data_IF_732294046788
#
_entry.id   IF_732294046788
#
_cell.length_a   1.000
_cell.length_b   1.000
_cell.length_c   1.000
_cell.angle_alpha   90.00
_cell.angle_beta   90.00
_cell.angle_gamma   90.00
#
_symmetry.space_group_name_H-M   'P 1'
#
loop_
_entity.id
_entity.type
_entity.pdbx_description
1 polymer ?
#
# COMPACT_ATOMS: atom_id res chain seq x y z
N UNK A 1 7.50 -18.68 -5.02
CA UNK A 1 8.26 -17.99 -4.07
C UNK A 1 7.85 -18.05 -2.28
N UNK A 2 8.40 -18.84 -1.93
CA UNK A 2 7.86 -19.09 -0.60
C UNK A 2 7.72 -17.97 0.48
N UNK A 3 6.50 -17.28 1.05
CA UNK A 3 6.61 -16.47 2.17
C UNK A 3 7.31 -15.71 3.30
N UNK A 4 7.86 -16.97 3.38
CA UNK A 4 8.78 -17.29 4.62
C UNK A 4 10.05 -16.16 4.08
N UNK A 5 10.82 -16.62 2.38
CA UNK A 5 11.37 -15.27 1.70
C UNK A 5 11.27 -13.84 2.67
N UNK A 6 9.98 -13.64 2.28
CA UNK A 6 9.54 -12.27 2.78
C UNK A 6 9.43 -12.15 4.07
N UNK A 7 8.88 -12.68 4.51
CA UNK A 7 9.20 -12.84 5.95
C UNK A 7 10.35 -12.68 6.77
N UNK A 8 11.55 -13.17 6.44
CA UNK A 8 13.15 -13.42 6.79
C UNK A 8 13.73 -11.69 6.43
N UNK A 9 13.28 -11.20 5.16
CA UNK A 9 13.47 -9.89 4.63
C UNK A 9 13.07 -8.74 5.42
N UNK A 10 11.69 -9.13 5.97
CA UNK A 10 11.32 -8.11 7.07
C UNK A 10 11.89 -7.88 8.09
N UNK A 11 11.98 -9.32 8.88
CA UNK A 11 12.83 -9.00 10.59
C UNK A 11 14.40 -8.48 10.04
N UNK A 12 14.91 -9.10 8.88
CA UNK A 12 15.96 -8.22 8.91
C UNK A 12 15.88 -7.07 8.35
N UNK A 13 14.88 -6.21 7.68
CA UNK A 13 14.54 -4.46 7.76
C UNK A 13 14.62 -4.26 9.06
N UNK A 14 13.75 -4.42 10.07
CA UNK A 14 13.46 -4.08 11.27
C UNK A 14 14.83 -4.10 12.41
N UNK A 15 15.62 -4.74 11.83
CA UNK A 15 16.79 -4.69 12.72
C UNK A 15 17.61 -3.75 12.11
N UNK A 16 18.07 -3.15 10.90
CA UNK A 16 18.88 -2.52 10.37
C UNK A 16 18.58 -1.09 10.55
N UNK A 17 19.67 -0.24 11.23
CA UNK A 17 20.03 0.94 11.70
C UNK A 17 20.66 1.46 10.23
N UNK A 18 19.86 2.73 9.90
CA UNK A 18 20.07 3.59 8.70
C UNK A 18 19.92 3.19 7.15
N UNK A 19 19.86 4.21 6.57
CA UNK A 19 18.84 4.37 5.07
C UNK A 19 19.67 3.45 4.13
N UNK A 20 20.89 3.50 4.10
CA UNK A 20 21.72 2.59 3.27
C UNK A 20 21.29 0.72 3.39
N UNK A 21 21.75 0.45 5.01
CA UNK A 21 21.46 -0.94 5.15
C UNK A 21 19.72 -1.69 4.76
N UNK A 22 18.96 -0.13 5.07
CA UNK A 22 17.33 -0.55 4.43
C UNK A 22 17.49 -1.04 3.21
N UNK A 23 18.17 -0.30 2.31
CA UNK A 23 18.04 -0.37 0.40
C UNK A 23 19.33 -1.45 0.34
N UNK A 24 19.59 -1.67 1.01
CA UNK A 24 20.82 -3.03 0.89
C UNK A 24 19.86 -4.37 1.34
N UNK A 25 19.12 -4.26 2.12
CA UNK A 25 18.31 -5.64 2.20
C UNK A 25 16.93 -5.93 1.63
N UNK A 26 16.68 -4.60 1.11
CA UNK A 26 15.30 -4.42 0.16
C UNK A 26 15.48 -5.14 -1.35
N UNK A 27 17.18 -4.55 -1.39
CA UNK A 27 17.21 -4.98 -2.89
C UNK A 27 17.68 -6.48 -3.04
N UNK A 28 18.41 -6.89 -1.87
CA UNK A 28 18.30 -8.69 -1.85
C UNK A 28 17.15 -9.24 -1.95
N UNK A 29 15.78 -8.54 -1.21
CA UNK A 29 14.64 -9.23 -1.35
C UNK A 29 14.33 -9.11 -2.90
N UNK A 30 13.86 -7.95 -3.27
CA UNK A 30 13.96 -7.66 -4.91
C UNK A 30 14.76 -8.60 -5.82
N UNK A 31 15.42 -8.64 -5.89
CA UNK A 31 17.04 -9.40 -6.35
C UNK A 31 16.61 -10.92 -6.46
N UNK A 32 16.29 -11.54 -5.76
CA UNK A 32 15.63 -12.89 -5.59
C UNK A 32 13.92 -13.13 -6.07
N UNK A 33 13.01 -12.04 -5.99
CA UNK A 33 12.26 -11.77 -6.35
C UNK A 33 11.77 -12.73 -7.88
N UNK A 34 10.75 -13.37 -7.80
CA UNK A 34 10.76 -14.04 -9.39
C UNK A 34 10.06 -12.26 -10.04
N UNK A 35 10.14 -12.32 -11.44
CA UNK A 35 9.27 -11.16 -11.95
C UNK A 35 8.30 -11.19 -12.38
N UNK A 36 7.28 -11.90 -12.65
CA UNK A 36 5.86 -12.10 -11.93
C UNK A 36 5.53 -11.58 -10.80
N UNK A 37 6.13 -11.68 -9.81
CA UNK A 37 6.04 -11.50 -8.27
C UNK A 37 6.45 -10.03 -8.04
N UNK A 38 7.32 -9.70 -9.01
CA UNK A 38 8.04 -8.12 -8.27
C UNK A 38 7.17 -7.04 -7.61
N UNK A 39 5.63 -6.90 -8.85
CA UNK A 39 4.82 -5.79 -8.47
C UNK A 39 4.07 -6.15 -7.05
N UNK A 40 3.68 -7.24 -6.86
CA UNK A 40 2.78 -7.99 -6.13
C UNK A 40 4.06 -7.36 -4.82
N UNK A 41 5.02 -8.21 -4.76
CA UNK A 41 6.20 -7.77 -3.32
C UNK A 41 6.21 -6.48 -2.94
N UNK A 42 6.52 -5.43 -4.32
CA UNK A 42 6.70 -4.17 -4.11
C UNK A 42 5.10 -3.69 -3.19
N UNK A 43 4.18 -3.98 -3.68
CA UNK A 43 3.08 -3.88 -2.84
C UNK A 43 3.43 -3.95 -1.26
N UNK A 44 3.51 -5.61 -0.97
CA UNK A 44 3.32 -5.74 0.23
C UNK A 44 4.59 -4.98 1.32
N UNK A 45 5.51 -4.66 0.54
CA UNK A 45 6.52 -3.88 1.30
C UNK A 45 5.54 -2.42 1.99
N UNK A 46 5.16 -2.02 0.76
CA UNK A 46 3.97 -0.90 1.70
C UNK A 46 3.23 -1.46 2.03
N UNK A 47 2.92 -2.53 2.35
CA UNK A 47 1.57 -2.74 3.30
C UNK A 47 0.75 -2.95 2.98
N UNK A 48 0.67 -2.97 1.72
CA UNK A 48 -0.28 -2.99 0.14
C UNK A 48 -0.68 -4.49 -0.27
N UNK A 49 -1.71 -4.67 -1.08
CA UNK A 49 -1.61 -5.65 -1.71
C UNK A 49 -2.29 -5.18 -3.33
N UNK A 50 -2.63 -4.06 -3.75
CA UNK A 50 -2.53 -3.25 -4.61
C UNK A 50 -2.48 -2.10 -4.90
N UNK A 51 -1.90 -0.97 -6.39
CA UNK A 51 -1.88 0.24 -5.40
C UNK A 51 -2.76 1.39 -4.56
N UNK A 52 -2.21 2.20 -4.24
CA UNK A 52 -3.24 2.74 -3.01
C UNK A 52 -4.16 3.60 -3.53
N UNK A 53 -4.27 4.29 -4.85
CA UNK A 53 -5.32 4.78 -4.99
C UNK A 53 -6.43 3.71 -5.75
N UNK A 54 -6.38 2.12 -5.77
CA UNK A 54 -6.89 1.05 -5.48
C UNK A 54 -8.09 1.20 -4.87
N UNK A 55 -8.00 1.64 -3.59
CA UNK A 55 -8.68 1.66 -2.21
C UNK A 55 -8.91 0.50 -1.91
N UNK A 56 -7.91 -0.40 -1.86
CA UNK A 56 -7.82 -1.67 -1.50
C UNK A 56 -8.53 -2.01 0.18
N UNK A 57 -9.40 -1.87 0.65
CA UNK A 57 -9.46 -2.08 2.39
C UNK A 57 -9.76 -3.20 2.64
N UNK A 58 -8.87 -4.20 3.32
CA UNK A 58 -8.87 -5.41 3.75
C UNK A 58 -10.11 -5.50 4.96
N UNK A 59 -10.60 -4.40 5.72
CA UNK A 59 -11.53 -4.47 6.64
C UNK A 59 -11.61 -5.50 7.83
N UNK A 60 -10.21 -5.53 8.23
CA UNK A 60 -10.09 -6.59 9.53
C UNK A 60 -9.54 -5.28 10.59
N UNK A 61 -10.66 -5.38 11.79
CA UNK A 61 -10.38 -4.78 12.84
C UNK A 61 -9.47 -5.80 13.52
N UNK A 62 -8.60 -5.11 14.59
CA UNK A 62 -7.90 -5.62 15.64
C UNK A 62 -8.85 -6.57 16.07
N UNK A 63 -9.77 -6.44 16.50
CA UNK A 63 -11.02 -7.91 17.26
C UNK A 63 -10.67 -9.26 16.46
N UNK A 64 -11.05 -8.58 15.25
CA UNK A 64 -11.06 -9.88 14.14
C UNK A 64 -10.09 -11.17 13.88
N UNK A 65 -8.67 -9.93 14.14
CA UNK A 65 -7.20 -10.50 13.89
C UNK A 65 -6.99 -11.30 15.52
N UNK A 66 -7.39 -10.63 16.35
CA UNK A 66 -7.47 -11.45 17.84
C UNK A 66 -8.20 -13.30 17.52
N UNK A 67 -9.16 -12.83 17.47
CA UNK A 67 -10.04 -14.12 17.24
C UNK A 67 -9.69 -14.93 16.22
N UNK A 68 -9.09 -14.57 14.84
CA UNK A 68 -8.36 -15.05 13.99
C UNK A 68 -7.01 -15.86 15.01
N UNK A 69 -5.97 -15.23 15.60
CA UNK A 69 -5.29 -16.08 16.37
C UNK A 69 -5.78 -16.86 17.52
N UNK A 70 -6.55 -16.28 17.93
CA UNK A 70 -7.03 -17.81 18.64
C UNK A 70 -7.91 -18.79 17.81
N UNK A 71 -8.04 -18.87 16.94
CA UNK A 71 -8.55 -20.27 16.38
C UNK A 71 -7.20 -20.96 15.77
N UNK A 72 -6.27 -19.75 15.14
CA UNK A 72 -5.47 -20.75 14.61
C UNK A 72 -4.32 -21.71 15.61
N UNK A 73 -4.73 -21.00 16.94
CA UNK A 73 -3.99 -21.48 17.68
C UNK A 73 -4.39 -22.62 19.27
N UNK A 74 -5.82 -22.36 18.86
CA UNK A 74 -6.61 -23.04 19.79
C UNK A 74 -6.41 -22.24 21.48
N UNK A 75 -6.24 -21.12 21.39
CA UNK A 75 -5.70 -20.08 22.42
C UNK A 75 -7.47 -19.16 22.77
N UNK A 76 -7.72 -19.29 24.04
CA UNK A 76 -9.35 -18.28 23.73
C UNK A 76 -8.88 -16.74 23.39
N UNK A 77 -10.03 -16.02 22.92
CA UNK A 77 -9.79 -14.69 22.19
C UNK A 77 -9.39 -13.93 23.51
N UNK A 78 -9.86 -13.97 24.61
CA UNK A 78 -9.78 -13.26 25.97
C UNK A 78 -8.13 -13.07 26.49
N UNK A 79 -7.35 -14.45 26.08
CA UNK A 79 -6.16 -14.53 26.50
C UNK A 79 -5.58 -14.00 25.79
N UNK A 80 -5.51 -14.23 24.11
CA UNK A 80 -5.17 -13.64 23.03
C UNK A 80 -4.95 -11.77 23.28
N UNK A 81 -6.36 -11.14 23.45
CA UNK A 81 -6.24 -10.07 23.67
C UNK A 81 -5.45 -9.52 25.22
N UNK A 82 -5.43 -10.15 25.61
CA UNK A 82 -4.56 -9.64 27.44
C UNK A 82 -3.02 -10.00 26.78
N UNK A 83 -2.69 -11.21 26.42
CA UNK A 83 -0.95 -10.95 25.94
C UNK A 83 -0.45 -9.74 24.43
N UNK A 84 -1.97 -9.36 23.69
CA UNK A 84 -1.48 -8.30 23.07
C UNK A 84 -1.18 -6.71 23.64
N UNK A 85 -2.18 -6.75 24.99
CA UNK A 85 -1.74 -5.50 25.50
C UNK A 85 -0.62 -5.56 26.72
N UNK A 86 -0.27 -6.45 26.94
CA UNK A 86 1.38 -6.77 27.49
C UNK A 86 2.55 -6.74 26.51
N UNK A 87 2.21 -6.95 25.27
CA UNK A 87 3.30 -7.02 24.43
C UNK A 87 3.13 -5.52 23.87
N UNK A 88 1.97 -5.37 23.21
CA UNK A 88 1.82 -4.20 22.72
C UNK A 88 2.10 -3.99 21.03
N UNK A 89 1.87 -5.58 20.29
CA UNK A 89 2.19 -6.01 19.18
C UNK A 89 1.37 -7.33 18.93
N UNK A 90 0.58 -7.68 18.09
CA UNK A 90 -0.53 -8.80 17.54
C UNK A 90 0.66 -9.39 17.11
N UNK A 91 1.47 -8.93 16.13
CA UNK A 91 1.97 -9.82 14.95
C UNK A 91 3.08 -10.73 16.28
N UNK A 92 3.94 -9.93 16.81
CA UNK A 92 4.60 -10.79 17.91
C UNK A 92 3.81 -11.58 18.96
N UNK A 93 2.73 -11.27 19.24
CA UNK A 93 1.64 -12.14 20.28
C UNK A 93 1.55 -13.03 19.39
N UNK A 94 1.05 -13.08 17.91
CA UNK A 94 1.18 -14.57 17.44
C UNK A 94 2.21 -15.74 16.97
N UNK A 95 3.32 -14.81 17.16
CA UNK A 95 4.63 -15.37 16.66
C UNK A 95 4.60 -16.53 17.88
N UNK A 96 4.52 -15.53 19.17
CA UNK A 96 4.70 -16.48 20.31
C UNK A 96 3.86 -17.50 20.36
N UNK A 97 2.47 -17.26 20.19
CA UNK A 97 1.43 -18.30 20.62
C UNK A 97 1.59 -19.10 19.28
N UNK A 98 1.90 -19.59 18.28
CA UNK A 98 2.49 -20.53 17.22
C UNK A 98 3.12 -20.87 17.59
N UNK A 99 4.59 -20.67 18.02
CA UNK A 99 5.55 -21.09 18.39
C UNK A 99 5.29 -21.99 19.86
N UNK A 100 4.29 -21.58 20.78
CA UNK A 100 4.15 -22.38 21.72
C UNK A 100 3.61 -23.50 21.16
N UNK A 101 2.55 -23.40 20.48
CA UNK A 101 1.54 -24.58 20.35
C UNK A 101 2.50 -25.53 19.44
N UNK A 102 3.51 -25.05 18.86
CA UNK A 102 4.46 -25.86 17.88
C UNK A 102 5.32 -26.84 18.74
N UNK A 103 5.73 -26.26 19.82
CA UNK A 103 6.75 -26.92 21.03
C UNK A 103 5.48 -28.33 21.88
N UNK A 104 4.13 -27.76 21.90
CA UNK A 104 3.00 -28.85 22.75
C UNK A 104 2.93 -29.86 22.18
N UNK A 105 3.27 -29.89 20.65
CA UNK A 105 3.17 -30.71 19.51
C UNK A 105 3.96 -32.46 20.40
N UNK A 106 3.15 -33.39 20.56
CA UNK A 106 4.17 -34.78 21.18
C UNK A 106 5.16 -34.83 20.16
N UNK A 107 6.65 -34.75 20.31
CA UNK A 107 7.46 -35.33 19.57
C UNK A 107 7.47 -37.05 18.86
N UNK A 108 6.28 -37.58 18.07
CA UNK A 108 6.30 -38.84 17.85
C UNK A 108 5.72 -39.20 17.10
N UNK A 109 4.82 -38.49 16.79
CA UNK A 109 3.90 -38.89 15.38
C UNK A 109 4.80 -38.04 14.47
N UNK A 110 5.47 -39.26 13.53
CA UNK A 110 6.36 -39.25 12.28
C UNK A 110 5.22 -38.09 11.25
N UNK A 111 5.69 -37.28 11.55
CA UNK A 111 4.32 -36.16 9.83
C UNK A 111 5.00 -37.12 9.02
N UNK A 112 3.98 -37.50 8.28
CA UNK A 112 3.91 -38.29 6.73
C UNK A 112 3.86 -36.74 6.25
N UNK A 113 4.36 -37.05 4.57
CA UNK A 113 4.30 -35.94 3.87
C UNK A 113 3.32 -34.88 3.63
N UNK A 114 1.77 -35.93 4.42
CA UNK A 114 0.75 -35.35 4.33
C UNK A 114 -0.05 -34.52 5.50
N UNK A 115 0.76 -34.55 6.82
CA UNK A 115 0.62 -33.81 7.66
C UNK A 115 1.47 -32.13 7.78
N UNK A 116 2.25 -32.10 6.94
CA UNK A 116 3.21 -30.94 6.44
C UNK A 116 2.39 -29.78 6.50
N UNK A 117 2.32 -28.85 7.33
CA UNK A 117 1.29 -27.53 6.47
C UNK A 117 1.79 -26.92 5.14
N UNK A 118 0.97 -26.72 4.60
CA UNK A 118 1.16 -26.18 2.78
C UNK A 118 1.71 -24.97 3.02
N UNK A 119 3.59 -25.12 2.46
CA UNK A 119 4.25 -23.97 2.47
C UNK A 119 3.30 -23.30 1.97
N UNK A 120 3.35 -21.79 2.67
CA UNK A 120 2.64 -20.68 2.32
C UNK A 120 3.64 -20.00 1.20
N UNK A 121 3.17 -19.59 0.29
CA UNK A 121 3.41 -18.67 -1.09
C UNK A 121 2.65 -17.46 -1.02
N UNK A 122 3.92 -16.37 -1.95
CA UNK A 122 3.21 -15.19 -1.96
C UNK A 122 1.92 -14.86 -2.50
N UNK A 123 1.83 -15.77 -3.33
CA UNK A 123 0.58 -15.87 -4.34
C UNK A 123 -0.75 -16.26 -3.60
N UNK A 124 -0.10 -17.51 -2.42
CA UNK A 124 -1.40 -18.13 -1.97
C UNK A 124 -2.17 -16.66 -0.95
N UNK A 125 -1.01 -16.29 -0.65
CA UNK A 125 -1.47 -14.62 0.76
C UNK A 125 -1.63 -13.56 0.22
N UNK A 126 -1.13 -13.44 -1.17
CA UNK A 126 -2.05 -12.19 -1.91
C UNK A 126 -3.63 -12.61 -2.47
N UNK A 127 -3.70 -13.68 -2.50
CA UNK A 127 -5.30 -14.57 -3.15
C UNK A 127 -5.89 -14.36 -2.14
N UNK A 128 -5.42 -15.10 -1.08
CA UNK A 128 -6.15 -15.08 0.32
C UNK A 128 -6.18 -13.50 1.42
N UNK A 129 -5.42 -12.37 0.76
CA UNK A 129 -5.60 -11.61 1.13
C UNK A 129 -6.71 -10.56 0.61
N UNK A 130 -6.90 -10.92 -0.88
CA UNK A 130 -8.17 -9.97 -1.72
C UNK A 130 -9.06 -11.03 -1.62
N UNK A 131 -9.21 -12.44 -1.13
CA UNK A 131 -10.65 -12.68 -0.96
C UNK A 131 -11.34 -12.01 0.62
N UNK A 132 -10.50 -11.77 1.52
CA UNK A 132 -10.44 -11.09 2.40
C UNK A 132 -11.12 -9.60 2.09
N UNK A 133 -10.96 -9.16 1.19
CA UNK A 133 -11.25 -7.54 0.53
C UNK A 133 -12.43 -7.26 0.03
N UNK A 134 -12.26 -8.79 -0.58
CA UNK A 134 -13.90 -8.48 -1.64
C UNK A 134 -15.08 -9.29 -0.88
N UNK A 135 -14.74 -9.79 0.20
CA UNK A 135 -15.59 -10.68 1.42
C UNK A 135 -16.72 -9.10 1.94
N UNK A 136 -17.80 -9.42 1.07
CA UNK A 136 -18.97 -8.17 1.86
C UNK A 136 -20.16 -8.74 2.25
N UNK A 137 -21.01 -8.15 2.24
CA UNK A 137 -22.20 -8.37 2.92
C UNK A 137 -22.32 -8.92 4.01
N UNK A 138 -23.26 -9.63 4.43
CA UNK A 138 -23.74 -10.25 5.64
C UNK A 138 -22.85 -11.84 5.19
N UNK A 139 -22.61 -11.92 6.55
CA UNK A 139 -21.75 -13.18 7.15
C UNK A 139 -19.95 -13.01 6.31
N UNK A 140 -19.79 -11.60 5.89
CA UNK A 140 -18.55 -11.37 5.64
C UNK A 140 -17.55 -10.94 6.48
N UNK A 141 -17.88 -10.81 8.24
CA UNK A 141 -16.90 -11.24 8.92
C UNK A 141 -16.72 -12.51 9.67
N UNK A 142 -17.55 -13.27 9.44
CA UNK A 142 -16.96 -14.83 9.31
C UNK A 142 -16.17 -15.34 8.22
N UNK A 143 -16.52 -14.70 7.27
CA UNK A 143 -15.68 -15.11 5.87
C UNK A 143 -13.87 -14.88 6.05
N UNK A 144 -14.19 -13.98 6.62
CA UNK A 144 -12.83 -12.91 7.52
C UNK A 144 -12.17 -13.69 7.73
N UNK A 145 -12.66 -13.82 9.03
CA UNK A 145 -12.35 -14.73 10.12
C UNK A 145 -11.70 -15.97 9.94
N UNK A 146 -12.48 -17.06 9.04
CA UNK A 146 -12.44 -18.02 8.34
C UNK A 146 -10.71 -18.38 7.84
N UNK A 147 -11.01 -17.26 6.98
CA UNK A 147 -9.70 -17.00 5.93
C UNK A 147 -8.10 -16.96 6.61
N UNK A 148 -8.36 -15.84 7.47
CA UNK A 148 -7.78 -15.18 8.50
C UNK A 148 -6.90 -16.37 8.80
N UNK A 149 -7.46 -17.44 10.24
CA UNK A 149 -7.60 -17.98 10.67
C UNK A 149 -6.87 -19.18 9.88
N UNK A 150 -7.16 -19.84 8.79
CA UNK A 150 -6.93 -20.61 8.16
C UNK A 150 -5.73 -20.49 7.06
N UNK A 151 -4.98 -19.54 7.30
CA UNK A 151 -3.81 -18.50 6.32
C UNK A 151 -2.93 -18.85 7.67
N UNK A 152 -3.18 -18.29 8.90
CA UNK A 152 -2.28 -18.25 10.06
C UNK A 152 -1.81 -19.69 10.31
N UNK A 153 -3.04 -21.04 10.36
CA UNK A 153 -2.27 -22.06 10.62
C UNK A 153 -1.59 -23.06 9.90
N UNK A 154 -1.29 -22.20 8.60
CA UNK A 154 -0.22 -22.80 7.83
C UNK A 154 0.78 -21.91 8.00
N UNK A 155 1.00 -20.84 8.32
CA UNK A 155 1.91 -19.95 8.38
C UNK A 155 2.81 -20.34 9.60
N UNK A 156 4.39 -20.47 9.35
CA UNK A 156 5.57 -20.46 10.64
C UNK A 156 4.93 -19.46 11.65
N UNK A 157 5.80 -18.97 12.75
CA UNK A 157 5.42 -17.98 13.84
C UNK A 157 5.85 -16.62 12.98
N UNK A 158 7.15 -16.58 12.32
CA UNK A 158 7.40 -15.61 11.81
C UNK A 158 6.63 -14.79 10.67
N UNK A 159 6.17 -15.89 9.70
CA UNK A 159 4.81 -15.48 8.74
C UNK A 159 3.98 -14.96 9.59
N UNK A 160 3.07 -15.73 10.85
CA UNK A 160 2.21 -15.06 10.95
C UNK A 160 2.09 -13.51 11.74
N UNK A 161 3.87 -13.38 12.50
CA UNK A 161 3.99 -12.26 12.83
C UNK A 161 3.75 -11.23 11.36
N UNK A 162 4.27 -10.92 10.35
CA UNK A 162 3.92 -10.09 9.47
C UNK A 162 2.82 -10.23 8.50
N UNK A 163 1.80 -11.52 8.64
CA UNK A 163 0.77 -11.38 7.92
C UNK A 163 0.18 -10.78 8.88
N UNK A 164 -0.27 -10.71 10.51
CA UNK A 164 -0.82 -10.01 11.20
C UNK A 164 -0.54 -8.42 10.98
N UNK A 165 1.00 -8.08 10.99
CA UNK A 165 0.87 -6.60 10.91
C UNK A 165 0.59 -5.93 9.47
N UNK A 166 0.99 -7.05 7.95
CA UNK A 166 0.12 -6.86 6.96
C UNK A 166 -1.43 -5.85 6.84
N UNK A 167 -2.18 -7.06 7.57
CA UNK A 167 -3.67 -6.68 7.87
C UNK A 167 -4.13 -5.96 8.73
N UNK A 168 -3.41 -5.29 10.04
CA UNK A 168 -3.72 -4.44 10.76
C UNK A 168 -3.05 -2.86 10.36
N UNK A 169 -2.32 -3.00 9.30
CA UNK A 169 -1.49 -1.76 8.89
C UNK A 169 -0.16 -1.61 9.63
N UNK A 170 0.22 -2.44 10.76
CA UNK A 170 1.20 -2.21 11.40
C UNK A 170 2.56 -2.79 10.85
N UNK A 171 2.61 -2.93 10.00
CA UNK A 171 4.39 -2.98 9.02
C UNK A 171 5.28 -3.23 10.03
N UNK A 172 5.51 -1.61 10.09
CA UNK A 172 6.79 -0.90 10.72
C UNK A 172 8.16 -1.33 10.34
N UNK A 173 8.49 -1.59 9.14
CA UNK A 173 10.10 -2.03 8.53
C UNK A 173 10.93 -0.66 8.56
N UNK A 174 10.67 0.74 8.65
CA UNK A 174 11.44 1.74 8.72
C UNK A 174 11.53 1.76 7.21
N UNK A 175 11.11 1.32 6.12
CA UNK A 175 11.09 1.67 4.60
C UNK A 175 9.86 2.27 4.19
N UNK A 176 9.70 3.42 3.19
CA UNK A 176 8.90 3.83 2.55
C UNK A 176 9.26 3.72 1.12
N UNK A 177 8.23 4.65 0.35
CA UNK A 177 7.89 4.52 -1.36
C UNK A 177 9.93 4.61 -1.53
N UNK A 178 10.45 6.05 -1.24
CA UNK A 178 11.70 6.27 -1.32
C UNK A 178 12.74 4.91 -1.71
N UNK A 179 12.62 4.28 -0.57
CA UNK A 179 13.42 3.61 -0.21
C UNK A 179 13.17 2.25 -1.34
N UNK A 180 12.06 1.86 -1.44
CA UNK A 180 11.43 0.95 -2.65
C UNK A 180 12.18 1.29 -4.01
N UNK A 181 12.21 2.52 -4.41
CA UNK A 181 12.42 2.98 -5.22
C UNK A 181 14.19 2.96 -5.89
N UNK A 182 14.84 3.51 -4.64
CA UNK A 182 16.66 3.14 -4.27
C UNK A 182 16.79 1.44 -4.78
N UNK A 183 16.14 0.86 -3.55
CA UNK A 183 16.18 -0.78 -3.82
C UNK A 183 15.83 -1.23 -5.59
N UNK A 184 14.63 -0.84 -5.86
CA UNK A 184 14.73 -0.97 -7.37
C UNK A 184 15.68 -0.34 -8.83
N UNK A 185 15.96 0.66 -8.09
CA UNK A 185 16.92 1.42 -9.08
C UNK A 185 18.34 0.53 -9.08
N UNK A 186 18.70 0.17 -7.73
CA UNK A 186 19.85 -0.43 -7.33
C UNK A 186 20.41 -2.04 -7.83
N UNK A 187 18.80 -2.52 -7.75
CA UNK A 187 18.88 -4.15 -8.59
C UNK A 187 18.84 -4.09 -10.28
N UNK A 188 18.20 -3.46 -10.77
CA UNK A 188 17.09 -3.43 -12.01
C UNK A 188 17.65 -2.41 -13.25
N UNK A 189 18.31 -0.88 -12.61
CA UNK A 189 18.44 -0.12 -13.30
C UNK A 189 19.63 0.62 -13.13
N UNK A 190 20.77 -0.30 -13.05
CA UNK A 190 22.36 -0.23 -13.50
C UNK A 190 22.67 0.84 -11.68
N UNK A 191 21.93 1.29 -11.17
CA UNK A 191 21.97 1.65 -9.69
C UNK A 191 21.20 2.73 -9.42
N UNK A 192 21.94 3.21 -7.96
CA UNK A 192 20.98 4.47 -7.44
C UNK A 192 20.72 5.93 -8.00
N UNK A 193 21.37 6.44 -9.36
CA UNK A 193 21.76 7.29 -9.94
C UNK A 193 20.25 7.61 -11.11
N UNK A 194 19.74 6.49 -11.31
CA UNK A 194 18.41 6.12 -12.19
C UNK A 194 17.18 6.26 -11.41
N UNK A 195 17.04 6.69 -10.19
CA UNK A 195 15.87 6.64 -8.97
C UNK A 195 15.25 7.99 -9.41
N UNK A 196 15.70 9.06 -9.76
CA UNK A 196 14.92 10.39 -10.54
C UNK A 196 13.98 9.84 -11.42
N UNK A 197 14.21 8.46 -12.10
CA UNK A 197 13.18 8.11 -13.35
C UNK A 197 12.36 7.37 -12.86
N UNK A 198 12.21 6.37 -11.59
CA UNK A 198 11.46 5.86 -11.22
C UNK A 198 10.74 6.62 -10.65
N UNK A 199 11.27 7.40 -9.58
CA UNK A 199 10.22 8.27 -8.95
C UNK A 199 9.05 9.08 -9.56
N UNK A 200 9.60 9.73 -10.95
CA UNK A 200 8.74 10.48 -11.45
C UNK A 200 7.79 9.60 -12.61
N UNK A 201 8.36 8.10 -12.75
CA UNK A 201 7.48 7.23 -13.36
C UNK A 201 6.44 7.23 -12.31
N UNK A 202 6.59 6.71 -11.06
CA UNK A 202 5.64 6.47 -9.65
C UNK A 202 4.79 7.80 -9.52
N UNK A 203 5.72 9.48 -9.51
CA UNK A 203 4.52 10.01 -9.58
C UNK A 203 3.56 10.55 -10.27
N UNK A 204 3.12 9.82 -11.64
CA UNK A 204 2.63 10.14 -12.43
C UNK A 204 1.76 9.32 -13.01
N UNK A 205 2.09 7.69 -12.27
CA UNK A 205 0.83 6.58 -12.62
C UNK A 205 0.08 6.43 -10.91
N UNK A 206 0.93 6.33 -9.94
CA UNK A 206 0.78 6.42 -7.91
C UNK A 206 1.05 4.96 -8.58
N UNK A 207 1.42 3.67 -9.00
CA UNK A 207 1.42 2.63 -9.13
C UNK A 207 3.03 1.89 -9.16
N UNK A 208 3.15 1.87 -7.99
CA UNK A 208 4.31 1.24 -7.81
C UNK A 208 5.13 -0.68 -8.36
N UNK A 209 4.09 -1.62 -8.43
CA UNK A 209 4.04 -2.54 -9.11
C UNK A 209 4.05 -2.61 -10.82
N UNK A 210 3.40 -1.59 -11.24
CA UNK A 210 3.39 -0.95 -12.61
C UNK A 210 5.13 -0.71 -12.94
N UNK A 211 5.81 0.37 -12.09
CA UNK A 211 6.91 0.93 -12.04
C UNK A 211 8.10 -0.31 -12.35
N UNK A 212 7.69 -1.47 -11.82
CA UNK A 212 8.78 -2.45 -11.10
C UNK A 212 8.61 -3.41 -12.47
N UNK A 213 7.35 -3.88 -13.15
CA UNK A 213 7.06 -4.63 -13.74
C UNK A 213 7.40 -4.26 -14.98
N UNK A 214 7.10 -2.88 -15.92
CA UNK A 214 7.91 -2.25 -16.96
C UNK A 214 9.64 -2.59 -16.69
N UNK A 215 9.79 -1.54 -15.69
CA UNK A 215 11.51 -1.91 -15.21
C UNK A 215 12.26 -3.41 -15.62
N UNK A 216 11.32 -4.37 -14.98
CA UNK A 216 11.93 -5.57 -14.92
C UNK A 216 11.54 -6.09 -16.35
N UNK A 217 10.42 -5.94 -17.00
CA UNK A 217 10.40 -6.22 -18.50
C UNK A 217 10.94 -5.88 -19.95
N UNK A 218 11.01 -4.36 -19.89
CA UNK A 218 11.78 -3.74 -20.57
C UNK A 218 12.29 -2.39 -20.33
N UNK A 219 12.94 -2.56 -19.48
CA UNK A 219 14.19 -1.39 -18.58
C UNK A 219 13.84 -0.24 -18.75
N UNK A 220 14.90 0.43 -18.06
CA UNK A 220 14.99 1.85 -17.69
C UNK A 220 14.34 2.78 -18.81
N UNK A 221 14.39 2.66 -20.11
CA UNK A 221 13.90 3.30 -21.06
C UNK A 221 12.59 3.46 -21.06
N UNK A 222 11.96 2.30 -20.92
CA UNK A 222 10.14 2.04 -20.88
C UNK A 222 9.83 2.60 -19.80
N UNK A 223 10.38 2.98 -18.60
CA UNK A 223 10.32 3.96 -17.30
C UNK A 223 10.07 5.04 -17.79
N UNK A 224 10.67 5.48 -18.87
CA UNK A 224 10.90 7.06 -18.74
C UNK A 224 9.60 7.35 -19.75
N UNK A 225 8.96 6.41 -20.45
CA UNK A 225 8.11 6.89 -21.40
C UNK A 225 6.50 6.49 -20.86
N UNK A 226 6.78 5.99 -19.59
CA UNK A 226 5.28 6.56 -18.58
C UNK A 226 4.79 7.64 -18.35
N UNK A 227 3.50 7.66 -18.87
CA UNK A 227 2.26 8.79 -19.20
C UNK A 227 1.57 9.10 -18.33
N UNK A 228 0.60 9.78 -17.88
CA UNK A 228 -0.41 10.13 -16.98
C UNK A 228 -1.36 9.33 -17.75
N UNK A 229 -2.35 8.92 -17.17
CA UNK A 229 -3.72 8.19 -17.87
C UNK A 229 -4.70 8.02 -17.10
N UNK A 230 -6.21 8.98 -17.34
CA UNK A 230 -7.33 9.33 -16.44
C UNK A 230 -7.42 7.62 -16.36
N UNK A 231 -8.33 7.73 -14.77
CA UNK A 231 -8.07 6.43 -14.30
C UNK A 231 -6.82 5.81 -13.16
N UNK A 232 -5.89 6.89 -12.80
CA UNK A 232 -4.59 6.87 -12.67
C UNK A 232 -4.37 8.02 -12.15
N UNK A 233 -4.45 8.24 -10.38
CA UNK A 233 -4.29 9.80 -10.17
C UNK A 233 -2.90 10.33 -10.46
N UNK A 234 -2.73 11.47 -10.16
CA UNK A 234 -0.85 12.24 -9.85
C UNK A 234 -0.74 12.34 -8.64
N UNK A 235 0.71 11.90 -8.62
CA UNK A 235 1.23 12.74 -7.00
C UNK A 235 0.82 13.97 -7.54
N UNK A 236 0.63 15.03 -5.72
CA UNK A 236 0.67 16.28 -5.96
C UNK A 236 1.61 16.60 -5.26
N UNK A 237 2.75 17.87 -5.88
CA UNK A 237 4.23 18.09 -5.11
C UNK A 237 3.79 18.73 -4.43
N UNK A 238 4.49 19.19 -3.30
CA UNK A 238 4.26 20.18 -1.90
C UNK A 238 5.41 21.25 -2.29
N UNK A 239 4.61 22.40 -2.77
CA UNK A 239 5.45 23.73 -2.42
C UNK A 239 5.95 23.84 -1.26
N UNK A 240 7.48 24.57 -1.27
CA UNK A 240 8.67 24.67 -0.04
C UNK A 240 7.70 26.16 0.47
N UNK A 241 7.70 26.06 1.94
CA UNK A 241 7.33 26.93 1.97
C UNK A 241 8.34 28.35 2.93
N UNK A 242 8.36 29.50 2.03
CA UNK A 242 9.27 30.64 2.67
C UNK A 242 9.05 31.30 3.37
N UNK A 243 9.93 32.53 4.01
CA UNK A 243 9.41 32.69 5.26
C UNK A 243 8.78 34.30 5.06
N UNK A 244 9.26 35.12 3.65
CA UNK A 244 9.07 36.37 2.72
C UNK A 244 8.81 35.99 1.40
N UNK A 245 8.34 37.62 0.78
CA UNK A 245 7.98 37.50 -0.65
C UNK A 245 9.72 37.96 -1.51
N UNK A 246 10.60 38.47 -0.73
CA UNK A 246 12.36 38.59 -1.26
C UNK A 246 13.13 37.20 -1.22
N UNK A 247 12.83 36.44 -0.22
CA UNK A 247 13.22 35.04 -0.24
C UNK A 247 12.70 34.23 -1.13
N UNK A 248 11.12 34.36 -1.14
CA UNK A 248 10.61 33.68 -2.75
C UNK A 248 11.13 34.02 -3.77
N UNK A 249 11.37 35.37 -4.40
CA UNK A 249 11.63 35.73 -5.47
C UNK A 249 12.91 35.63 -5.48
N UNK A 250 13.80 35.74 -4.84
CA UNK A 250 15.21 35.09 -4.75
C UNK A 250 15.24 33.64 -5.70
N UNK A 251 14.58 32.71 -4.64
CA UNK A 251 14.67 31.59 -5.01
C UNK A 251 14.34 30.68 -6.39
N UNK A 252 12.95 31.36 -7.33
CA UNK A 252 12.16 31.68 -8.26
C UNK A 252 13.02 32.20 -9.60
N UNK A 253 14.19 32.62 -9.23
CA UNK A 253 14.74 33.65 -10.46
C UNK A 253 14.12 34.95 -10.67
N UNK A 254 13.55 35.58 -9.46
CA UNK A 254 13.34 36.91 -9.56
C UNK A 254 11.61 37.51 -10.09
N UNK A 255 11.37 36.11 -10.53
CA UNK A 255 9.78 35.89 -11.30
C UNK A 255 9.07 35.08 -10.58
N UNK A 256 7.79 35.59 -10.16
CA UNK A 256 6.48 34.11 -9.85
C UNK A 256 5.43 34.24 -10.04
N UNK A 257 4.60 33.60 -10.16
CA UNK A 257 2.94 33.74 -10.31
C UNK A 257 2.63 33.79 -8.86
N UNK A 258 1.60 34.84 -8.85
CA UNK A 258 0.91 34.81 -7.28
C UNK A 258 -0.54 34.58 -7.61
N UNK A 259 -0.87 33.28 -6.67
CA UNK A 259 -2.28 32.85 -6.87
C UNK A 259 -3.21 32.38 -5.80
N UNK A 260 -4.30 33.02 -5.44
CA UNK A 260 -5.29 32.48 -4.20
C UNK A 260 -4.81 31.64 -3.58
N UNK A 261 -4.69 31.49 -2.69
CA UNK A 261 -5.03 30.28 -1.99
C UNK A 261 -6.20 29.49 -1.36
N UNK A 262 -7.17 29.26 -1.93
CA UNK A 262 -8.99 28.87 -1.82
C UNK A 262 -8.32 27.81 -0.24
N UNK A 263 -9.80 28.48 0.37
CA UNK A 263 -9.77 26.82 1.37
C UNK A 263 -10.71 26.00 1.10
N UNK A 264 -10.32 24.87 0.80
CA UNK A 264 -11.20 23.97 0.10
C UNK A 264 -10.39 22.44 -0.05
N UNK A 265 -11.36 21.73 -0.69
CA UNK A 265 -10.81 20.63 -0.92
C UNK A 265 -10.36 20.57 -1.91
N UNK A 266 -9.05 20.15 -2.28
CA UNK A 266 -8.19 19.67 -3.55
C UNK A 266 -8.67 18.56 -4.37
N UNK A 267 -9.22 18.78 -5.23
CA UNK A 267 -9.38 17.34 -6.38
C UNK A 267 -8.71 17.36 -7.61
N UNK A 268 -8.47 16.43 -8.28
CA UNK A 268 -8.06 15.87 -9.31
C UNK A 268 -9.05 15.29 -10.26
N UNK A 269 -9.56 15.97 -11.46
CA UNK A 269 -10.95 15.30 -12.19
C UNK A 269 -10.21 14.16 -13.18
N UNK A 270 -10.34 13.41 -13.39
CA UNK A 270 -9.86 12.24 -14.54
C UNK A 270 -11.52 12.30 -15.32
N UNK A 271 -11.28 12.72 -16.95
CA UNK A 271 -12.48 11.95 -17.69
C UNK A 271 -12.08 10.90 -18.69
N UNK A 272 -12.95 10.08 -18.39
CA UNK A 272 -11.77 8.45 -19.07
C UNK A 272 -12.50 8.69 -20.30
N UNK A 273 -12.15 7.91 -20.96
CA UNK A 273 -12.21 7.49 -22.40
C UNK A 273 -14.52 7.09 -22.66
N UNK A 274 -14.48 6.20 -21.39
CA UNK A 274 -15.83 6.00 -21.78
C UNK A 274 -17.14 7.16 -21.09
N UNK A 275 -16.62 8.43 -20.99
CA UNK A 275 -16.86 9.03 -20.84
C UNK A 275 -17.52 9.81 -18.97
N UNK A 276 -16.64 8.43 -18.35
CA UNK A 276 -17.26 8.75 -16.64
C UNK A 276 -15.51 9.85 -16.53
N UNK A 277 -16.30 10.50 -15.39
CA UNK A 277 -15.95 11.56 -14.81
C UNK A 277 -15.75 10.75 -13.17
N UNK A 278 -13.85 10.64 -12.64
CA UNK A 278 -13.67 10.52 -11.39
C UNK A 278 -12.99 11.45 -10.79
N UNK A 279 -13.25 11.18 -9.74
CA UNK A 279 -12.80 12.81 -8.67
C UNK A 279 -11.93 11.96 -7.60
N UNK A 280 -10.42 12.52 -6.85
CA UNK A 280 -9.74 12.44 -7.02
C UNK A 280 -8.84 13.02 -5.77
N UNK A 281 -8.81 13.02 -4.48
CA UNK A 281 -8.61 13.41 -3.13
C UNK A 281 -7.19 13.89 -3.66
N UNK A 282 -6.39 14.55 -2.79
CA UNK A 282 -4.85 14.60 -2.95
C UNK A 282 -4.44 12.94 -2.31
N UNK A 283 -5.25 12.60 -1.25
CA UNK A 283 -4.49 11.31 -0.48
C UNK A 283 -5.13 10.03 -1.56
N UNK A 284 -5.46 10.15 -2.73
CA UNK A 284 -5.79 9.15 -4.07
C UNK A 284 -6.75 8.52 -3.41
N UNK A 285 -7.68 8.79 -2.72
CA UNK A 285 -9.16 8.40 -2.36
C UNK A 285 -10.10 8.95 -3.64
N UNK A 286 -10.76 7.58 -4.10
CA UNK A 286 -11.75 8.13 -4.87
C UNK A 286 -13.11 8.56 -4.34
N UNK A 287 -13.72 9.52 -4.49
CA UNK A 287 -14.65 10.39 -3.95
C UNK A 287 -15.55 10.66 -5.28
N UNK A 288 -16.03 10.35 -6.16
CA UNK A 288 -16.45 10.92 -6.94
C UNK A 288 -18.29 10.97 -6.86
N UNK A 289 -18.81 10.09 -5.77
CA UNK A 289 -20.06 9.87 -5.20
C UNK A 289 -20.46 10.72 -4.04
N UNK A 290 -19.35 11.79 -3.52
CA UNK A 290 -19.36 12.77 -2.53
C UNK A 290 -19.66 13.93 -3.22
N UNK A 291 -19.36 14.16 -4.43
CA UNK A 291 -19.21 15.28 -4.79
C UNK A 291 -20.05 15.28 -6.53
N UNK A 292 -21.72 14.72 -6.17
CA UNK A 292 -22.56 14.31 -7.51
C UNK A 292 -22.52 15.80 -8.63
N UNK A 293 -22.87 16.62 -7.89
CA UNK A 293 -22.75 18.39 -8.70
C UNK A 293 -21.30 18.67 -9.68
N UNK A 294 -20.14 18.31 -8.82
CA UNK A 294 -19.18 18.46 -9.28
C UNK A 294 -18.94 17.28 -10.40
N UNK A 295 -18.93 16.33 -10.50
CA UNK A 295 -18.87 15.19 -11.49
C UNK A 295 -20.29 16.09 -12.88
N UNK A 296 -21.60 16.16 -12.32
CA UNK A 296 -22.38 16.64 -13.28
C UNK A 296 -22.18 18.17 -14.28
N UNK A 297 -21.19 18.56 -13.61
CA UNK A 297 -20.66 19.85 -14.04
C UNK A 297 -19.23 19.62 -15.07
N UNK A 298 -18.75 18.67 -14.43
CA UNK A 298 -17.01 18.68 -15.37
C UNK A 298 -18.15 17.58 -16.34
N UNK A 299 -18.80 16.33 -16.29
CA UNK A 299 -19.39 15.77 -17.42
C UNK A 299 -19.87 16.87 -18.42
N UNK A 300 -21.11 17.69 -18.00
CA UNK A 300 -21.31 18.48 -19.13
C UNK A 300 -20.63 19.73 -19.66
N UNK A 301 -18.79 20.21 -19.23
CA UNK A 301 -18.19 20.91 -19.22
C UNK A 301 -16.99 20.22 -20.18
N UNK A 302 -16.46 19.49 -19.64
CA UNK A 302 -14.92 18.71 -20.31
C UNK A 302 -15.27 18.23 -21.77
N UNK A 303 -14.64 19.28 -23.07
CA UNK A 303 -14.77 18.81 -24.24
C UNK A 303 -13.98 17.94 -24.31
N UNK A 304 -13.06 17.82 -24.21
CA UNK A 304 -11.78 16.11 -24.54
C UNK A 304 -12.56 15.13 -24.37
N UNK A 305 -12.16 13.91 -25.25
CA UNK A 305 -12.64 12.50 -24.90
C UNK A 305 -11.91 11.71 -23.61
N UNK A 306 -11.17 12.53 -23.25
CA UNK A 306 -10.22 12.27 -22.23
C UNK A 306 -9.68 13.28 -21.73
N UNK A 307 -9.18 13.81 -20.30
CA UNK A 307 -9.19 14.81 -19.98
C UNK A 307 -8.44 14.47 -18.19
N UNK A 308 -7.31 14.81 -17.40
CA UNK A 308 -7.01 15.09 -16.17
C UNK A 308 -7.34 16.63 -16.20
N UNK A 309 -7.87 16.93 -15.35
CA UNK A 309 -8.01 18.20 -15.03
C UNK A 309 -7.75 18.34 -13.02
N UNK A 310 -7.29 19.40 -12.73
CA UNK A 310 -6.87 19.78 -11.44
C UNK A 310 -7.67 21.19 -10.79
N UNK A 311 -8.53 21.39 -9.61
CA UNK A 311 -8.82 22.64 -8.84
C UNK A 311 -9.23 22.26 -7.23
N UNK A 312 -9.30 23.20 -6.68
CA UNK A 312 -10.29 23.57 -5.49
C UNK A 312 -11.71 23.94 -5.08
N UNK A 313 -12.27 22.29 -4.60
CA UNK A 313 -13.99 22.31 -4.53
C UNK A 313 -14.05 23.27 -3.23
N UNK A 314 -15.02 24.61 -3.64
CA UNK A 314 -15.47 25.26 -2.58
C UNK A 314 -16.71 25.34 -2.42
N UNK A 315 -17.56 25.43 -1.11
CA UNK A 315 -18.69 25.67 -0.99
C UNK A 315 -18.90 26.62 -1.10
N UNK A 316 -20.30 27.36 -1.85
CA UNK A 316 -20.71 28.47 -2.32
C UNK A 316 -21.88 28.86 -1.93
N UNK A 317 -22.17 29.95 -1.33
CA UNK A 317 -23.54 30.61 -0.86
C UNK A 317 -24.05 31.56 -2.02
N UNK A 318 -24.59 30.48 -3.06
CA UNK A 318 -25.42 31.67 -4.01
C UNK A 318 -26.47 33.04 -3.58
N UNK A 319 -27.04 32.92 -2.67
CA UNK A 319 -27.48 33.75 -1.88
C UNK A 319 -26.65 35.16 -1.66
N UNK A 320 -25.56 34.62 -0.94
CA UNK A 320 -24.57 35.37 -0.12
C UNK A 320 -23.83 36.23 -1.05
N UNK A 321 -23.51 35.51 -2.02
CA UNK A 321 -22.63 35.71 -3.32
C UNK A 321 -20.94 35.75 -2.78
N UNK A 322 -20.77 34.19 -1.45
CA UNK A 322 -19.98 34.44 -0.84
C UNK A 322 -19.26 32.69 -0.90
N UNK A 323 -17.73 32.68 -0.96
CA UNK A 323 -17.46 31.35 -0.27
C UNK A 323 -17.41 31.14 1.03
N UNK A 324 -17.87 29.73 1.10
CA UNK A 324 -17.91 29.13 2.17
C UNK A 324 -16.51 28.18 2.72
N UNK A 325 -15.70 28.32 3.49
CA UNK A 325 -14.99 27.30 4.13
C UNK A 325 -15.19 26.00 4.76
#
# INVERSE_FOLDING_TARGET
MEYEIVAEAYRDLEQATGRLALIERLAALLAQTPAPLLPVVCYLCQGLIAPEFAGVDLGLAEKLAIRAVGTATGTAPEVVGARVREIGDLGQTAELLLAETAADRPAGLAETAADRPAVLTVVTVVNTLRQIANAEGTGSQGRKLELLAGMLAQATPLEARYLLRQVTGGLRLGIGTPTILDALAQVYAGGRAARPVLERAYNICCDLGLVAQVLIADGLAAVEEIKVRPGNPVRVMLAQRLADAAEILAKLGGECAAEYKYDGMRLQAHKTADGRIELWTRRLEEVSTQFPDVVEVLSASLRPAEAIVEGEVVAYDAAAGELRP
#
